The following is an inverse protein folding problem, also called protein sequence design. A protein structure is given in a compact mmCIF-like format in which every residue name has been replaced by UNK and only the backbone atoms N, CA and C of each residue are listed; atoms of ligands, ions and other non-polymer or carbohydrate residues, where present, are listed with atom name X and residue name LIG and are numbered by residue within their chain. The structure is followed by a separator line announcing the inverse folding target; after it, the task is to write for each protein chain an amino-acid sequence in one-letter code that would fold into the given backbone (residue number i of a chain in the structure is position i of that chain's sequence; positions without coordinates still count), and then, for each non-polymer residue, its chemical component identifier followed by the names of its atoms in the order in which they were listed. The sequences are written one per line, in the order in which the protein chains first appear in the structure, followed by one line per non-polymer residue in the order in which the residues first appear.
data_IF_403270667045
#
_entry.id   IF_403270667045
#
_cell.length_a   1.000
_cell.length_b   1.000
_cell.length_c   1.000
_cell.angle_alpha   90.00
_cell.angle_beta   90.00
_cell.angle_gamma   90.00
#
_symmetry.space_group_name_H-M   'P 1'
#
loop_
_entity.id
_entity.type
_entity.pdbx_description
1 polymer ?
#
# COMPACT_ATOMS: atom_id res chain seq x y z
N UNK A 1 -12.42 46.08 38.73
CA UNK A 1 -11.93 44.89 38.99
C UNK A 1 -12.32 43.98 38.21
N UNK A 2 -12.56 43.66 36.71
CA UNK A 2 -12.62 42.97 35.58
C UNK A 2 -12.00 42.71 34.46
N UNK A 3 -10.57 42.79 34.31
CA UNK A 3 -10.01 42.23 33.36
C UNK A 3 -9.47 41.09 33.03
N UNK A 4 -9.78 40.14 34.10
CA UNK A 4 -9.14 38.60 33.95
C UNK A 4 -10.34 38.02 33.48
N UNK A 5 -11.35 38.23 33.11
CA UNK A 5 -12.46 36.78 32.54
C UNK A 5 -12.72 36.76 31.45
N UNK A 6 -11.73 37.58 30.88
CA UNK A 6 -11.98 36.89 28.73
C UNK A 6 -10.63 36.43 27.71
N UNK A 7 -10.08 36.32 29.30
CA UNK A 7 -8.77 35.35 28.63
C UNK A 7 -8.71 33.84 28.62
N UNK A 8 -9.90 33.22 28.96
CA UNK A 8 -10.18 31.86 28.63
C UNK A 8 -11.48 31.74 27.99
N UNK A 9 -11.51 32.74 26.83
CA UNK A 9 -13.02 31.89 26.32
C UNK A 9 -11.89 31.20 24.70
N UNK A 10 -11.83 29.55 25.98
CA UNK A 10 -11.72 28.65 24.55
C UNK A 10 -13.07 28.59 23.83
N UNK A 11 -12.76 29.02 22.06
CA UNK A 11 -13.40 28.64 20.90
C UNK A 11 -13.74 27.30 21.32
N UNK A 12 -15.08 26.97 21.97
CA UNK A 12 -15.73 25.60 22.10
C UNK A 12 -16.55 26.05 20.49
N UNK A 13 -15.38 25.22 19.25
CA UNK A 13 -16.12 25.02 17.45
C UNK A 13 -17.05 23.96 17.85
N UNK A 14 -18.19 23.99 17.47
CA UNK A 14 -19.54 23.15 17.77
C UNK A 14 -19.44 22.49 16.72
N UNK A 15 -19.78 20.80 17.70
CA UNK A 15 -19.32 19.50 16.93
C UNK A 15 -20.00 19.37 15.18
N UNK A 16 -20.97 20.62 15.16
CA UNK A 16 -21.59 20.20 13.81
C UNK A 16 -21.20 20.71 12.76
N UNK A 17 -19.85 21.50 12.32
CA UNK A 17 -19.13 21.31 11.34
C UNK A 17 -18.50 20.35 10.77
N UNK A 18 -18.59 19.56 9.69
CA UNK A 18 -17.52 18.61 9.42
C UNK A 18 -16.07 19.24 9.33
N UNK A 19 -15.23 18.14 9.93
CA UNK A 19 -14.23 18.47 10.50
C UNK A 19 -13.41 18.44 8.76
N UNK A 20 -13.45 19.29 8.33
CA UNK A 20 -12.46 19.17 6.94
C UNK A 20 -11.05 18.87 7.73
N UNK A 21 -10.88 17.29 7.22
CA UNK A 21 -9.50 16.61 7.57
C UNK A 21 -8.95 16.84 6.44
N UNK A 22 -8.73 18.16 5.94
CA UNK A 22 -7.55 18.23 5.09
C UNK A 22 -6.48 17.61 5.60
N UNK A 23 -5.52 16.67 4.54
CA UNK A 23 -4.55 16.42 4.75
C UNK A 23 -3.64 17.60 4.90
N UNK A 24 -3.56 18.29 6.15
CA UNK A 24 -2.79 19.65 6.66
C UNK A 24 -1.13 19.35 6.61
N UNK A 25 -0.69 18.08 6.16
CA UNK A 25 0.59 18.20 5.62
C UNK A 25 1.22 18.73 4.10
N UNK A 26 0.86 19.97 3.98
CA UNK A 26 1.79 20.39 2.79
C UNK A 26 3.01 19.99 3.12
N UNK A 27 3.25 18.75 2.56
CA UNK A 27 4.50 18.11 2.52
C UNK A 27 5.54 18.88 1.50
N UNK A 28 6.65 18.92 1.85
CA UNK A 28 8.20 19.51 1.30
C UNK A 28 8.33 18.63 -0.03
N UNK A 29 7.32 17.75 -0.07
CA UNK A 29 7.49 17.05 -1.77
C UNK A 29 6.16 17.30 -2.71
N UNK A 30 6.58 18.77 -3.31
CA UNK A 30 5.77 18.47 -4.35
C UNK A 30 5.37 17.29 -5.31
N UNK A 31 4.71 16.40 -4.83
CA UNK A 31 4.42 15.39 -5.82
C UNK A 31 4.22 15.89 -7.34
N UNK A 32 4.96 15.29 -8.23
CA UNK A 32 4.61 15.61 -9.49
C UNK A 32 3.28 14.86 -10.05
N UNK A 33 2.41 15.28 -10.79
CA UNK A 33 1.37 14.53 -11.40
C UNK A 33 1.22 13.26 -12.19
N UNK A 34 2.43 12.43 -11.97
CA UNK A 34 3.22 11.38 -12.45
C UNK A 34 2.93 10.57 -11.39
N UNK A 35 2.88 10.69 -9.91
CA UNK A 35 3.19 10.11 -8.72
C UNK A 35 1.70 9.40 -7.90
N UNK A 36 1.84 8.21 -7.62
CA UNK A 36 0.45 7.90 -6.97
C UNK A 36 0.62 7.21 -5.66
N UNK A 37 0.17 8.67 -5.14
CA UNK A 37 0.28 8.48 -3.58
C UNK A 37 -0.82 8.01 -2.99
N UNK A 38 -1.84 7.74 -4.03
CA UNK A 38 -3.57 7.46 -3.43
C UNK A 38 -3.12 5.90 -2.91
N UNK A 39 -3.91 5.30 -1.53
CA UNK A 39 -3.71 4.10 -1.68
C UNK A 39 -4.55 3.53 -2.36
N UNK A 40 -5.89 4.04 -2.63
CA UNK A 40 -6.90 3.07 -3.59
C UNK A 40 -6.52 3.06 -4.82
N UNK A 41 -5.49 3.84 -5.82
CA UNK A 41 -4.70 3.78 -6.90
C UNK A 41 -3.25 2.47 -6.95
N UNK A 42 -2.77 2.46 -5.56
CA UNK A 42 -1.73 1.88 -5.38
C UNK A 42 -1.81 0.48 -5.48
N UNK A 43 -3.34 -0.23 -4.72
CA UNK A 43 -3.98 -1.27 -4.88
C UNK A 43 -4.52 -1.67 -5.97
N UNK A 44 -4.39 -1.37 -7.09
CA UNK A 44 -4.53 -1.80 -8.56
C UNK A 44 -3.44 -2.07 -9.15
N UNK A 45 -2.39 -1.70 -7.95
CA UNK A 45 -1.04 -2.16 -9.33
C UNK A 45 -1.14 -3.92 -8.04
N UNK A 46 -0.98 -4.46 -9.07
CA UNK A 46 -1.30 -6.04 -8.50
C UNK A 46 0.37 -6.32 -7.42
N UNK A 47 1.16 -5.93 -7.98
CA UNK A 47 2.53 -6.38 -7.10
C UNK A 47 2.69 -5.46 -5.49
N UNK A 48 1.90 -4.35 -5.71
CA UNK A 48 1.31 -3.56 -3.94
C UNK A 48 0.32 -4.36 -3.23
N UNK A 49 -0.76 -4.62 -3.84
CA UNK A 49 -1.60 -5.18 -3.64
C UNK A 49 -1.10 -6.67 -2.86
N UNK A 50 -0.06 -7.38 -3.55
CA UNK A 50 0.43 -8.75 -2.94
C UNK A 50 0.95 -8.26 -2.15
N UNK A 51 2.08 -7.64 -1.87
CA UNK A 51 3.01 -7.16 -1.00
C UNK A 51 2.35 -6.84 0.14
N UNK A 52 1.26 -6.08 0.04
CA UNK A 52 0.06 -5.43 1.52
C UNK A 52 -0.10 -6.45 2.02
N UNK A 53 -1.05 -7.75 0.98
CA UNK A 53 -1.95 -8.53 1.23
C UNK A 53 -0.75 -10.00 2.10
N UNK A 54 0.38 -10.35 1.63
CA UNK A 54 1.20 -11.05 2.38
C UNK A 54 1.61 -10.23 4.18
N UNK A 55 2.35 -9.43 3.80
CA UNK A 55 2.83 -8.87 5.01
C UNK A 55 1.84 -8.46 6.27
N UNK A 56 0.50 -8.10 5.69
CA UNK A 56 -0.66 -7.96 6.62
C UNK A 56 -1.18 -9.46 7.44
N UNK A 57 -1.42 -10.29 6.12
CA UNK A 57 -1.79 -11.82 6.32
C UNK A 57 -0.76 -12.23 7.34
N UNK A 58 0.89 -12.30 7.63
CA UNK A 58 1.75 -12.63 7.80
C UNK A 58 1.41 -12.68 9.06
N UNK A 59 1.72 -11.35 9.76
CA UNK A 59 1.78 -10.63 10.92
C UNK A 59 0.60 -10.98 11.25
N UNK A 60 -0.14 -11.02 10.99
CA UNK A 60 -2.13 -11.41 11.64
C UNK A 60 -2.60 -12.42 12.19
N UNK A 61 -1.70 -13.28 11.13
CA UNK A 61 -1.70 -14.90 11.71
C UNK A 61 -1.16 -15.27 12.95
N UNK A 62 0.04 -14.67 13.36
CA UNK A 62 0.81 -15.17 14.40
C UNK A 62 -0.50 -14.61 15.33
N UNK A 63 -0.63 -15.85 16.59
CA UNK A 63 -1.21 -15.48 18.41
C UNK A 63 -0.52 -14.68 18.62
N UNK A 64 -1.59 -13.37 18.75
CA UNK A 64 -1.03 -12.68 20.17
C UNK A 64 -1.43 -12.94 21.14
N UNK A 65 -0.74 -13.23 22.08
CA UNK A 65 -0.82 -13.77 23.80
C UNK A 65 -0.50 -13.13 24.70
N UNK A 66 -1.27 -12.41 25.79
CA UNK A 66 -0.63 -12.19 27.61
C UNK A 66 0.19 -13.12 28.09
N UNK A 67 0.62 -12.42 28.75
CA UNK A 67 1.80 -13.45 29.45
C UNK A 67 2.05 -13.10 30.75
N UNK A 68 2.14 -14.13 31.65
CA UNK A 68 2.61 -13.51 33.16
C UNK A 68 3.59 -14.27 33.71
N UNK A 69 4.73 -13.21 34.58
CA UNK A 69 5.94 -13.93 34.58
C UNK A 69 5.54 -14.62 36.41
N UNK A 70 5.45 -15.86 36.45
CA UNK A 70 5.23 -16.51 37.35
C UNK A 70 6.38 -17.84 37.93
N UNK A 71 6.74 -17.87 39.09
CA UNK A 71 8.22 -18.49 39.89
C UNK A 71 9.42 -18.19 38.83
N UNK A 72 9.25 -17.14 37.84
CA UNK A 72 10.59 -17.23 37.36
C UNK A 72 10.39 -16.83 35.79
N UNK A 73 9.52 -18.06 35.12
CA UNK A 73 9.30 -18.49 34.03
C UNK A 73 7.84 -17.67 33.58
N UNK A 74 8.15 -17.28 32.36
CA UNK A 74 6.92 -16.38 31.34
C UNK A 74 5.77 -17.71 31.46
N UNK A 75 4.50 -17.41 31.09
CA UNK A 75 3.45 -18.77 31.20
C UNK A 75 2.63 -17.74 30.66
N UNK A 76 1.69 -18.47 29.56
CA UNK A 76 0.58 -17.98 28.88
C UNK A 76 -0.67 -17.72 30.18
N UNK A 77 -1.37 -16.55 30.13
CA UNK A 77 -2.06 -16.15 30.90
C UNK A 77 -3.76 -16.10 29.87
N UNK A 78 -4.02 -16.95 30.02
CA UNK A 78 -5.55 -17.00 29.46
C UNK A 78 -6.80 -16.77 29.92
N UNK A 79 -7.24 -16.14 31.40
CA UNK A 79 -7.90 -15.91 32.66
C UNK A 79 -7.84 -14.13 32.32
N UNK A 80 -8.04 -13.90 31.77
CA UNK A 80 -8.09 -12.27 31.57
C UNK A 80 -8.96 -11.44 30.13
N UNK A 81 -9.53 -10.09 30.73
CA UNK A 81 -10.10 -9.81 29.81
C UNK A 81 -9.38 -9.50 28.73
N UNK A 82 -8.39 -9.03 28.52
CA UNK A 82 -7.05 -8.61 27.62
C UNK A 82 -6.37 -9.75 26.79
N UNK A 83 -6.60 -11.22 27.35
CA UNK A 83 -6.86 -12.61 26.58
C UNK A 83 -7.10 -12.62 25.72
N UNK A 84 -8.98 -12.51 26.23
CA UNK A 84 -9.99 -12.58 25.58
C UNK A 84 -9.98 -11.77 24.33
N UNK A 85 -9.82 -10.31 24.48
CA UNK A 85 -9.61 -9.56 23.21
C UNK A 85 -9.27 -9.77 22.59
N UNK A 86 -7.42 -10.29 22.91
CA UNK A 86 -6.34 -10.42 21.63
C UNK A 86 -6.85 -12.06 20.95
N UNK A 87 -7.43 -12.63 21.73
CA UNK A 87 -7.14 -14.34 21.42
C UNK A 87 -8.81 -14.72 20.52
N UNK A 88 -9.43 -14.63 21.40
CA UNK A 88 -10.79 -14.61 20.72
C UNK A 88 -11.84 -13.60 20.03
N UNK A 89 -12.04 -12.40 20.65
CA UNK A 89 -13.09 -11.34 20.60
C UNK A 89 -12.70 -9.76 20.63
N UNK A 90 -11.77 -8.91 19.64
CA UNK A 90 -11.55 -7.83 20.07
C UNK A 90 -12.46 -7.20 20.02
N UNK A 91 -14.35 -7.33 19.08
CA UNK A 91 -15.49 -6.38 19.42
C UNK A 91 -16.25 -7.34 18.33
N UNK A 92 -17.37 -6.94 18.53
CA UNK A 92 -18.52 -8.12 17.64
C UNK A 92 -18.63 -7.87 16.11
N UNK A 93 -17.90 -7.42 15.54
CA UNK A 93 -17.62 -7.20 14.12
C UNK A 93 -16.43 -8.09 13.86
N UNK A 94 -14.98 -8.00 14.07
CA UNK A 94 -14.03 -8.20 13.90
C UNK A 94 -13.53 -9.28 14.56
N UNK A 95 -12.51 -10.35 13.69
CA UNK A 95 -11.93 -11.78 15.01
C UNK A 95 -10.30 -10.83 15.28
N UNK A 96 -9.94 -11.05 16.14
CA UNK A 96 -8.18 -10.96 16.35
C UNK A 96 -7.81 -10.93 15.16
N UNK A 97 -7.68 -12.24 14.08
CA UNK A 97 -7.31 -11.81 12.55
C UNK A 97 -7.26 -10.53 11.97
N UNK A 98 -8.92 -10.29 11.95
CA UNK A 98 -9.02 -9.34 10.78
C UNK A 98 -8.55 -7.96 11.61
N UNK A 99 -8.57 -7.62 12.81
CA UNK A 99 -8.50 -6.52 13.64
C UNK A 99 -6.74 -6.50 13.16
N UNK A 100 -6.21 -7.46 13.40
CA UNK A 100 -4.48 -7.11 13.01
C UNK A 100 -4.27 -7.17 11.68
N UNK A 101 -4.57 -7.71 10.78
CA UNK A 101 -4.59 -7.07 9.50
C UNK A 101 -4.94 -5.92 8.85
N UNK A 102 -6.28 -5.51 9.31
CA UNK A 102 -6.47 -4.06 8.76
C UNK A 102 -5.66 -3.13 9.51
N UNK A 103 -5.25 -3.45 10.76
CA UNK A 103 -4.30 -2.54 11.17
C UNK A 103 -2.62 -2.15 11.05
N UNK A 104 -2.21 -3.57 10.15
CA UNK A 104 -1.17 -3.55 9.10
C UNK A 104 -1.51 -2.80 7.95
N UNK A 105 -2.58 -3.19 7.22
CA UNK A 105 -2.61 -2.60 5.77
C UNK A 105 -3.05 -0.94 6.13
N UNK A 106 -3.61 -0.07 7.18
CA UNK A 106 -3.39 0.79 7.66
C UNK A 106 -1.71 1.56 8.28
N UNK A 107 -1.37 1.18 8.71
CA UNK A 107 0.17 0.92 8.86
C UNK A 107 0.91 1.21 7.37
N UNK A 108 0.93 0.76 6.39
CA UNK A 108 0.97 0.47 5.47
C UNK A 108 1.07 0.79 4.22
N UNK A 109 -0.30 1.43 4.28
CA UNK A 109 -1.41 2.74 3.06
C UNK A 109 -0.67 3.87 4.07
N UNK A 110 -1.08 4.11 5.20
CA UNK A 110 -0.93 5.35 5.84
C UNK A 110 0.01 6.19 7.05
N UNK A 111 1.06 4.63 6.95
CA UNK A 111 1.44 5.60 7.74
C UNK A 111 1.23 4.85 9.18
N UNK A 112 0.03 5.25 9.71
CA UNK A 112 -0.19 5.46 11.11
C UNK A 112 -1.84 4.19 11.29
N UNK A 113 -2.26 3.25 12.08
CA UNK A 113 -3.05 2.74 12.75
C UNK A 113 -3.43 2.86 14.25
N UNK A 114 -4.88 3.08 14.08
CA UNK A 114 -5.37 3.83 15.23
C UNK A 114 -6.26 2.82 16.47
N UNK A 115 -6.35 1.96 17.03
CA UNK A 115 -7.14 1.46 18.12
C UNK A 115 -7.41 1.60 19.22
N UNK A 116 -8.56 2.11 19.18
CA UNK A 116 -9.31 2.31 20.49
C UNK A 116 -9.69 1.25 21.65
N UNK A 117 -9.19 1.47 23.00
CA UNK A 117 -9.38 0.01 23.88
C UNK A 117 -10.98 0.91 24.93
N UNK A 118 -11.69 0.04 25.22
CA UNK A 118 -12.65 0.96 26.04
C UNK A 118 -12.64 -0.27 26.99
N UNK A 119 -13.29 0.66 28.24
CA UNK A 119 -12.90 0.65 29.71
C UNK A 119 -14.33 0.49 30.33
N UNK A 120 -14.61 -0.52 30.60
CA UNK A 120 -16.26 -0.31 31.98
C UNK A 120 -15.84 -1.21 32.58
N UNK A 121 -16.26 -0.47 34.03
CA UNK A 121 -16.26 -1.11 35.34
C UNK A 121 -15.06 -1.40 35.73
N UNK A 122 -14.09 -1.04 35.34
CA UNK A 122 -12.21 -1.68 35.39
C UNK A 122 -12.25 -2.65 34.37
N UNK A 123 -13.15 -3.43 33.79
CA UNK A 123 -12.87 -4.06 32.95
C UNK A 123 -12.09 -3.75 31.01
N UNK A 124 -11.44 -4.31 30.70
CA UNK A 124 -11.51 -4.23 29.08
C UNK A 124 -12.35 -4.89 28.39
N UNK A 125 -13.54 -3.73 27.83
CA UNK A 125 -14.74 -4.39 27.02
C UNK A 125 -14.56 -5.26 25.63
N UNK A 126 -13.63 -3.94 24.61
CA UNK A 126 -13.73 -4.03 23.25
C UNK A 126 -12.31 -3.61 22.77
N UNK A 127 -11.78 -3.66 22.01
CA UNK A 127 -10.65 -2.99 20.60
C UNK A 127 -11.30 -2.43 19.38
N UNK A 128 -11.44 -1.59 19.11
CA UNK A 128 -12.01 -0.48 17.99
C UNK A 128 -10.57 0.64 17.32
N UNK A 129 -10.61 -0.34 16.25
CA UNK A 129 -9.74 0.31 14.39
C UNK A 129 -10.81 1.07 14.26
N UNK A 130 -9.96 2.24 14.36
CA UNK A 130 -10.43 3.83 13.79
C UNK A 130 -9.49 3.79 12.20
N UNK A 131 -10.55 4.75 11.49
CA UNK A 131 -10.44 4.88 9.98
C UNK A 131 -9.39 5.95 10.30
N UNK A 132 -8.15 5.84 9.63
CA UNK A 132 -6.93 6.68 9.95
C UNK A 132 -7.57 8.18 9.11
N UNK A 133 -8.73 8.21 7.91
CA UNK A 133 -9.36 9.47 7.68
C UNK A 133 -10.45 10.16 8.93
N UNK A 134 -10.51 9.18 9.90
CA UNK A 134 -11.65 9.58 11.62
C UNK A 134 -10.31 9.70 12.26
N UNK A 135 -9.29 9.90 12.22
CA UNK A 135 -8.47 10.13 13.68
C UNK A 135 -7.17 11.19 12.90
N UNK A 136 -7.29 12.24 13.94
CA UNK A 136 -6.19 13.45 13.86
C UNK A 136 -5.60 13.28 15.06
N UNK A 137 -4.68 13.09 15.03
CA UNK A 137 -3.30 13.27 16.00
C UNK A 137 -2.72 14.70 16.61
N UNK A 138 -2.50 15.23 17.53
CA UNK A 138 -2.23 16.32 17.95
C UNK A 138 -0.73 16.44 18.79
N UNK A 139 0.11 16.42 17.88
CA UNK A 139 1.75 16.18 18.94
C UNK A 139 1.96 17.25 19.92
N UNK A 140 1.10 18.30 19.59
CA UNK A 140 1.63 19.20 20.85
C UNK A 140 1.07 19.12 21.92
N UNK A 141 -0.45 18.65 21.86
CA UNK A 141 -1.32 17.97 22.98
C UNK A 141 -1.20 16.89 23.36
N UNK A 142 -0.38 15.88 22.33
CA UNK A 142 -0.58 14.07 22.66
C UNK A 142 -1.83 14.16 22.81
N UNK A 143 -2.46 14.17 22.11
CA UNK A 143 -4.22 13.49 21.84
C UNK A 143 -4.55 13.54 20.68
N UNK A 144 -5.77 13.06 20.28
CA UNK A 144 -6.81 12.50 19.37
C UNK A 144 -7.91 12.92 19.12
N UNK A 145 -7.71 13.82 18.05
CA UNK A 145 -9.51 13.89 17.69
C UNK A 145 -9.79 12.97 16.66
N UNK A 146 -11.46 12.25 17.32
CA UNK A 146 -11.45 11.29 16.52
C UNK A 146 -13.04 12.17 16.03
N UNK A 147 -13.54 11.38 14.60
CA UNK A 147 -14.92 11.74 14.48
C UNK A 147 -15.35 10.34 13.82
N UNK A 148 -15.50 8.91 14.21
CA UNK A 148 -15.83 8.15 13.89
C UNK A 148 -17.48 7.94 13.86
N UNK A 149 -17.89 8.23 12.71
CA UNK A 149 -19.47 7.93 12.59
C UNK A 149 -20.14 6.22 12.65
N UNK A 150 -18.60 5.49 12.16
CA UNK A 150 -19.67 3.97 11.94
C UNK A 150 -19.18 3.06 13.32
N UNK A 151 -18.13 3.35 14.04
CA UNK A 151 -17.84 3.17 15.54
C UNK A 151 -19.12 3.92 16.48
N UNK A 152 -19.29 5.12 16.31
CA UNK A 152 -20.09 6.13 17.39
C UNK A 152 -19.17 6.17 18.29
N UNK A 153 -17.43 6.77 17.43
CA UNK A 153 -16.58 7.23 18.28
C UNK A 153 -16.61 8.74 18.04
N UNK A 154 -16.39 9.92 18.88
CA UNK A 154 -16.74 11.17 19.21
C UNK A 154 -15.68 11.98 19.99
N UNK A 155 -14.70 12.62 19.65
CA UNK A 155 -14.32 13.77 20.58
C UNK A 155 -12.82 13.57 20.30
N UNK A 156 -12.19 14.24 21.39
CA UNK A 156 -11.08 14.49 21.94
C UNK A 156 -10.59 13.54 22.79
N UNK A 157 -9.63 12.11 22.55
CA UNK A 157 -9.06 11.13 23.11
C UNK A 157 -7.39 11.54 23.60
N UNK A 158 -7.12 11.21 24.99
CA UNK A 158 -6.03 11.33 25.43
C UNK A 158 -5.18 10.09 24.69
N UNK A 159 -3.77 10.37 24.31
CA UNK A 159 -2.83 9.15 24.16
C UNK A 159 -3.28 8.21 24.97
N UNK A 160 -3.36 7.87 25.87
CA UNK A 160 -3.46 6.95 27.08
C UNK A 160 -4.56 6.21 26.23
N UNK A 161 -5.64 6.19 25.85
CA UNK A 161 -6.83 5.59 25.32
C UNK A 161 -6.46 4.67 24.19
N UNK A 162 -5.41 5.10 23.23
CA UNK A 162 -5.26 4.68 21.58
C UNK A 162 -3.81 4.10 21.80
N UNK A 163 -3.73 2.95 20.99
CA UNK A 163 -2.94 2.16 20.51
C UNK A 163 -2.70 2.56 19.42
N UNK A 164 -1.56 2.91 19.44
CA UNK A 164 -0.98 3.99 18.26
C UNK A 164 0.21 3.23 17.38
N UNK A 165 -0.30 1.86 16.20
CA UNK A 165 1.35 1.54 15.25
C UNK A 165 1.30 2.39 14.43
N UNK A 166 2.61 2.62 14.51
CA UNK A 166 3.46 3.62 13.62
C UNK A 166 3.88 2.95 12.40
N UNK A 167 3.86 3.88 11.51
CA UNK A 167 5.22 3.04 10.39
C UNK A 167 6.81 3.96 10.63
N UNK A 168 7.40 4.03 9.68
CA UNK A 168 8.62 4.62 9.71
C UNK A 168 8.59 5.85 10.36
N UNK A 169 8.87 6.23 10.97
CA UNK A 169 8.96 7.88 11.56
C UNK A 169 9.53 8.61 11.34
N UNK A 170 9.90 9.89 10.55
CA UNK A 170 10.65 10.73 10.90
C UNK A 170 10.38 11.87 11.68
N UNK A 171 9.93 12.12 12.42
CA UNK A 171 9.50 13.37 13.32
C UNK A 171 9.50 12.88 14.62
N UNK A 172 10.47 11.96 15.46
CA UNK A 172 10.77 11.44 16.47
C UNK A 172 10.06 10.54 16.98
N UNK A 173 8.92 9.78 16.47
CA UNK A 173 8.36 9.00 16.62
C UNK A 173 6.67 9.32 17.10
N UNK A 174 6.37 10.65 16.63
CA UNK A 174 5.00 11.00 16.96
C UNK A 174 3.97 10.86 15.92
N UNK A 175 4.34 10.64 14.62
CA UNK A 175 3.50 10.30 13.05
C UNK A 175 4.52 8.86 12.32
N UNK A 176 3.59 7.93 12.10
CA UNK A 176 4.88 6.81 10.99
C UNK A 176 4.23 7.66 9.57
N UNK A 177 5.04 7.09 8.44
CA UNK A 177 4.90 7.53 7.37
C UNK A 177 4.44 6.34 6.58
N UNK A 178 3.43 6.89 5.46
CA UNK A 178 2.95 5.53 4.55
C UNK A 178 4.38 5.06 3.30
N UNK A 179 4.52 4.12 3.17
CA UNK A 179 5.37 3.48 2.06
C UNK A 179 4.73 3.53 0.95
N UNK A 180 3.52 4.23 0.57
CA UNK A 180 2.77 4.31 -0.74
C UNK A 180 3.43 6.02 -0.93
N UNK A 181 3.57 6.58 0.02
CA UNK A 181 4.17 7.83 0.15
C UNK A 181 5.26 7.86 -0.74
N UNK A 182 6.47 6.90 0.15
CA UNK A 182 7.64 7.33 -0.63
C UNK A 182 7.52 6.45 -1.60
N UNK A 183 7.08 5.02 -2.38
CA UNK A 183 7.05 4.48 -3.49
C UNK A 183 6.45 5.35 -4.41
N UNK A 184 5.89 6.16 -3.90
CA UNK A 184 4.80 7.38 -4.87
C UNK A 184 5.36 7.26 -6.97
N UNK A 185 6.41 7.73 -6.27
CA UNK A 185 7.22 7.66 -7.95
C UNK A 185 7.58 6.72 -8.64
N UNK A 186 7.38 5.47 -8.32
CA UNK A 186 7.69 3.77 -8.76
C UNK A 186 6.85 3.41 -8.83
N UNK A 187 5.07 3.61 -8.11
CA UNK A 187 3.86 2.87 -8.39
C UNK A 187 3.68 3.92 -9.76
N UNK A 188 3.76 5.23 -9.54
CA UNK A 188 3.16 6.01 -10.36
C UNK A 188 3.87 5.74 -12.01
N UNK A 189 5.45 5.03 -12.51
CA UNK A 189 6.16 4.58 -13.21
C UNK A 189 5.49 3.10 -13.72
N UNK A 190 5.17 2.63 -12.43
CA UNK A 190 4.84 1.12 -12.84
C UNK A 190 3.12 1.20 -13.15
N UNK A 191 2.52 2.17 -13.12
CA UNK A 191 0.55 2.16 -13.92
C UNK A 191 0.87 3.04 -15.06
N UNK A 192 1.90 3.56 -15.72
CA UNK A 192 2.32 4.36 -16.73
C UNK A 192 2.57 3.13 -17.91
N UNK A 193 3.24 2.03 -17.45
CA UNK A 193 4.04 0.80 -17.85
C UNK A 193 2.93 0.04 -18.04
N UNK A 194 1.93 -0.15 -17.31
CA UNK A 194 0.92 -1.09 -17.62
C UNK A 194 -0.33 -0.36 -18.33
N UNK A 195 -0.59 1.24 -18.73
CA UNK A 195 -1.05 1.87 -19.39
C UNK A 195 -0.74 1.94 -20.72
N UNK A 196 0.74 1.77 -21.14
CA UNK A 196 1.56 1.83 -22.24
C UNK A 196 1.14 0.79 -23.11
N UNK A 197 1.05 -0.68 -22.05
CA UNK A 197 0.66 -1.72 -22.67
C UNK A 197 -0.32 -2.20 -22.92
N UNK A 198 -1.50 -1.25 -22.18
CA UNK A 198 -2.99 -1.64 -22.36
C UNK A 198 -2.98 -0.92 -24.15
N UNK A 199 -2.40 0.23 -24.09
CA UNK A 199 -2.46 1.26 -24.99
C UNK A 199 -1.93 0.16 -26.82
N UNK A 200 -0.80 -0.62 -26.59
CA UNK A 200 0.01 -1.71 -27.39
C UNK A 200 -1.13 -2.19 -27.88
N UNK A 201 -1.86 -3.09 -26.63
CA UNK A 201 -2.44 -4.30 -27.02
C UNK A 201 -4.16 -3.97 -27.76
N UNK A 202 -4.25 -2.82 -27.26
CA UNK A 202 -5.62 -2.12 -27.61
C UNK A 202 -5.52 -1.95 -29.17
N UNK A 203 -4.90 -1.18 -29.65
CA UNK A 203 -4.35 -0.49 -30.84
C UNK A 203 -3.87 -1.73 -31.85
N UNK A 204 -4.15 -2.83 -31.06
CA UNK A 204 -3.82 -4.26 -31.94
C UNK A 204 -1.91 -4.27 -32.16
N UNK A 205 -1.50 -4.98 -32.33
CA UNK A 205 -0.01 -5.21 -32.92
C UNK A 205 0.04 -4.27 -33.99
N UNK A 206 -0.13 -3.07 -34.45
CA UNK A 206 -0.36 -2.63 -35.31
C UNK A 206 0.74 -2.83 -36.04
N UNK A 207 1.28 -3.55 -37.29
CA UNK A 207 2.11 -3.48 -37.90
C UNK A 207 2.89 -2.29 -38.05
N UNK A 208 3.54 -1.36 -37.70
CA UNK A 208 4.00 -0.43 -38.04
C UNK A 208 5.18 -0.77 -38.65
N UNK A 209 5.15 -0.57 -39.84
CA UNK A 209 6.03 -0.01 -41.18
C UNK A 209 6.19 1.23 -41.83
N UNK A 210 6.42 1.15 -42.71
CA UNK A 210 6.50 2.16 -44.20
C UNK A 210 6.41 1.63 -44.96
N UNK A 211 5.23 2.48 -45.98
CA UNK A 211 5.15 2.01 -46.80
C UNK A 211 6.23 2.88 -47.88
N UNK A 212 7.17 1.29 -49.37
CA UNK A 212 8.30 2.22 -50.08
C UNK A 212 7.10 2.32 -51.61
N UNK A 213 7.76 3.08 -52.35
CA UNK A 213 8.08 2.55 -53.81
C UNK A 213 9.36 1.51 -54.04
N UNK A 214 8.78 0.43 -54.98
CA UNK A 214 9.66 -0.92 -55.40
C UNK A 214 10.39 -0.29 -56.68
N UNK A 215 11.95 0.39 -56.12
CA UNK A 215 12.40 0.26 -57.20
C UNK A 215 13.12 -0.52 -58.55
N UNK A 216 13.01 -1.60 -58.02
CA UNK A 216 13.43 -2.53 -59.00
C UNK A 216 12.17 -2.57 -59.84
N UNK A 217 11.89 -1.74 -60.44
CA UNK A 217 10.56 -1.55 -61.97
C UNK A 217 10.75 -2.91 -62.82
N UNK A 218 9.37 -3.56 -62.19
CA UNK A 218 8.79 -4.51 -62.65
C UNK A 218 7.64 -3.85 -63.98
N UNK A 219 9.02 -4.11 -65.31
CA UNK A 219 8.23 -3.64 -66.63
C UNK A 219 6.92 -3.16 -66.47
N UNK A 220 6.36 -2.46 -66.58
CA UNK A 220 5.04 -1.64 -66.78
C UNK A 220 4.36 -0.93 -65.77
N UNK A 221 5.44 -0.58 -64.94
CA UNK A 221 4.61 0.61 -63.65
C UNK A 221 5.75 1.40 -63.80
N UNK A 222 5.29 2.79 -63.80
CA UNK A 222 6.22 3.98 -63.12
C UNK A 222 6.36 4.15 -61.88
N UNK A 223 7.56 4.53 -61.02
CA UNK A 223 7.96 5.29 -60.31
C UNK A 223 6.63 5.53 -59.59
N UNK A 224 6.13 5.23 -58.25
CA UNK A 224 5.09 5.39 -57.35
C UNK A 224 5.06 6.99 -56.94
N UNK A 225 4.53 8.19 -57.44
CA UNK A 225 4.43 9.49 -57.05
C UNK A 225 3.95 9.20 -55.32
N UNK A 226 4.95 10.38 -54.66
CA UNK A 226 4.79 10.72 -52.91
C UNK A 226 2.78 10.56 -53.02
N UNK A 227 2.44 11.55 -53.69
CA UNK A 227 0.86 11.58 -53.48
C UNK A 227 0.21 10.06 -53.48
N UNK A 228 0.74 8.95 -54.08
CA UNK A 228 0.10 7.53 -54.20
C UNK A 228 0.42 6.91 -53.59
N UNK A 229 1.82 6.96 -52.64
CA UNK A 229 2.17 6.45 -51.45
C UNK A 229 1.65 6.72 -49.92
N UNK A 230 1.07 8.41 -49.81
CA UNK A 230 0.42 8.78 -49.05
C UNK A 230 -1.10 8.30 -49.02
N UNK A 231 -1.73 8.00 -50.06
CA UNK A 231 -2.71 7.74 -50.46
C UNK A 231 -3.18 5.96 -49.73
N UNK A 232 -2.22 5.43 -50.39
CA UNK A 232 -2.40 4.10 -50.21
C UNK A 232 -1.42 3.82 -48.30
N UNK A 233 -1.27 4.60 -47.67
CA UNK A 233 -0.49 4.53 -46.26
C UNK A 233 -1.90 4.92 -45.34
N UNK A 234 -2.98 5.93 -45.87
CA UNK A 234 -3.70 6.50 -44.79
C UNK A 234 -4.65 4.90 -44.89
N UNK A 235 -4.65 4.43 -46.93
CA UNK A 235 -5.51 3.54 -46.58
C UNK A 235 -5.28 2.37 -45.98
N UNK A 236 -4.18 1.68 -45.73
CA UNK A 236 -3.68 0.76 -44.96
C UNK A 236 -3.99 1.04 -43.27
N UNK A 237 -4.08 2.26 -43.03
CA UNK A 237 -4.29 2.54 -41.54
C UNK A 237 -5.49 2.68 -41.52
N UNK A 238 -6.51 2.79 -42.28
CA UNK A 238 -7.73 2.82 -42.00
C UNK A 238 -8.43 1.65 -41.93
N UNK A 239 -7.66 0.41 -43.03
CA UNK A 239 -8.24 -0.77 -42.99
C UNK A 239 -7.73 -2.08 -41.93
N UNK A 240 -6.54 -1.01 -41.42
CA UNK A 240 -6.01 -2.00 -40.08
C UNK A 240 -6.96 -1.63 -38.97
N UNK A 241 -7.21 -0.01 -38.58
CA UNK A 241 -8.20 0.51 -37.75
C UNK A 241 -9.59 -0.72 -37.72
N UNK A 242 -9.92 -1.17 -38.91
CA UNK A 242 -11.05 -1.57 -39.24
C UNK A 242 -11.11 -3.34 -38.79
N UNK A 243 -10.06 -4.06 -38.53
CA UNK A 243 -9.97 -5.05 -37.97
C UNK A 243 -9.29 -5.80 -39.45
N UNK A 244 -8.90 -5.41 -40.53
CA UNK A 244 -8.51 -6.20 -41.78
C UNK A 244 -7.00 -6.73 -41.85
N UNK A 245 -7.03 -8.12 -41.36
CA UNK A 245 -5.42 -8.60 -41.25
C UNK A 245 -5.05 -8.62 -42.64
N UNK A 246 -5.80 -8.89 -43.70
CA UNK A 246 -5.01 -8.90 -45.05
C UNK A 246 -5.65 -7.49 -46.16
N UNK A 247 -4.53 -7.01 -46.57
CA UNK A 247 -4.46 -6.33 -47.18
C UNK A 247 -3.74 -6.48 -48.55
N UNK A 248 -4.18 -5.42 -49.45
CA UNK A 248 -3.67 -5.97 -51.05
C UNK A 248 -2.84 -4.81 -51.28
N UNK A 249 -1.47 -4.61 -51.60
CA UNK A 249 -0.68 -3.52 -52.03
C UNK A 249 -0.65 -3.63 -53.73
N UNK A 250 -0.55 -2.25 -54.13
CA UNK A 250 -0.53 -2.24 -55.67
C UNK A 250 0.86 -2.47 -55.99
N UNK A 251 1.28 -2.98 -57.30
CA UNK A 251 2.38 -3.35 -57.49
C UNK A 251 4.04 -3.45 -57.64
N UNK A 252 3.69 -1.97 -57.35
CA UNK A 252 4.85 -0.97 -57.27
C UNK A 252 5.40 -0.55 -55.64
N UNK A 253 4.54 -1.21 -54.64
CA UNK A 253 4.71 -0.64 -53.52
C UNK A 253 5.03 -1.82 -52.65
N UNK A 254 5.74 -1.69 -51.76
CA UNK A 254 6.44 -2.84 -50.68
C UNK A 254 6.13 -1.84 -49.47
N UNK A 255 5.25 -2.86 -48.51
CA UNK A 255 5.06 -2.50 -47.27
C UNK A 255 6.51 -3.10 -45.91
N UNK A 256 7.24 -2.21 -45.96
CA UNK A 256 8.35 -2.32 -45.26
C UNK A 256 7.89 -2.68 -43.19
N UNK A 257 7.96 -3.44 -42.80
CA UNK A 257 7.10 -4.13 -41.55
C UNK A 257 8.87 -3.39 -40.68
N UNK A 258 8.04 -2.87 -39.90
CA UNK A 258 9.37 -2.22 -38.57
C UNK A 258 9.24 -3.49 -37.72
N UNK A 259 10.46 -4.39 -37.22
CA UNK A 259 10.22 -5.47 -36.33
C UNK A 259 10.30 -4.97 -34.87
N UNK A 260 9.60 -5.16 -33.88
CA UNK A 260 9.78 -4.94 -32.55
C UNK A 260 10.85 -4.40 -32.21
N UNK A 261 10.61 -2.54 -31.43
CA UNK A 261 11.39 -1.95 -31.68
C UNK A 261 12.39 -2.51 -30.34
N UNK A 262 13.36 -1.68 -30.38
CA UNK A 262 13.95 -1.98 -29.20
C UNK A 262 13.30 -1.76 -27.78
N UNK A 263 12.60 -0.81 -27.84
CA UNK A 263 11.77 0.26 -26.98
C UNK A 263 10.53 -0.82 -26.37
N UNK A 264 10.08 -1.72 -27.33
CA UNK A 264 9.14 -3.31 -26.85
C UNK A 264 9.96 -4.04 -25.65
N UNK A 265 11.14 -4.31 -26.00
CA UNK A 265 12.04 -5.42 -24.62
C UNK A 265 12.15 -4.49 -23.68
N UNK A 266 12.97 -2.95 -24.12
CA UNK A 266 12.66 -2.13 -22.70
C UNK A 266 11.68 -2.16 -21.82
N UNK A 267 10.30 -2.36 -22.37
CA UNK A 267 9.60 -1.95 -21.50
C UNK A 267 9.07 -3.18 -20.91
N UNK A 268 9.71 -4.36 -21.04
CA UNK A 268 9.09 -5.70 -20.43
C UNK A 268 10.13 -5.82 -19.62
N UNK A 269 11.70 -5.26 -19.79
CA UNK A 269 12.93 -5.32 -18.33
C UNK A 269 12.25 -4.39 -17.69
N UNK A 270 11.65 -3.10 -18.35
CA UNK A 270 11.20 -1.63 -17.02
C UNK A 270 10.21 -2.45 -16.04
N UNK A 271 9.14 -3.10 -16.66
CA UNK A 271 8.35 -3.94 -15.88
C UNK A 271 8.83 -4.84 -14.54
N UNK A 272 9.85 -5.45 -14.92
CA UNK A 272 10.05 -6.42 -14.19
C UNK A 272 10.95 -5.51 -13.16
N UNK A 273 11.70 -4.10 -13.51
CA UNK A 273 12.72 -3.59 -12.40
C UNK A 273 11.56 -3.08 -11.80
N UNK A 274 10.59 -2.41 -12.24
CA UNK A 274 9.24 -1.63 -11.48
C UNK A 274 8.87 -2.86 -10.34
N UNK A 275 8.44 -4.32 -10.53
CA UNK A 275 7.85 -4.94 -9.45
C UNK A 275 9.26 -5.26 -8.51
N UNK A 276 10.10 -5.17 -8.81
CA UNK A 276 11.70 -5.37 -7.85
C UNK A 276 11.60 -4.39 -6.71
N UNK A 277 11.08 -3.15 -7.46
CA UNK A 277 11.41 -1.84 -6.71
C UNK A 277 10.39 -1.57 -5.64
N UNK A 278 9.05 -2.02 -5.95
CA UNK A 278 8.16 -2.26 -4.94
C UNK A 278 8.35 -3.20 -4.21
N UNK A 279 8.62 -4.46 -4.18
CA UNK A 279 9.25 -5.56 -3.13
C UNK A 279 10.08 -4.85 -2.38
N UNK A 280 11.05 -4.49 -2.47
CA UNK A 280 11.81 -3.54 -1.78
C UNK A 280 11.21 -2.52 -1.06
N UNK A 281 10.20 -1.91 -1.42
CA UNK A 281 9.61 -0.98 -0.35
C UNK A 281 9.03 -1.51 0.59
N UNK A 282 8.57 -2.62 0.18
CA UNK A 282 7.77 -3.48 1.35
C UNK A 282 8.47 -4.82 1.70
N UNK A 283 9.89 -4.88 1.92
CA UNK A 283 11.05 -6.02 2.53
C UNK A 283 10.57 -7.07 2.00
N UNK A 284 9.75 -7.09 1.18
CA UNK A 284 8.52 -8.53 0.25
C UNK A 284 9.49 -9.30 -0.77
N UNK A 285 10.20 -10.34 -1.09
CA UNK A 285 11.12 -10.94 -1.46
C UNK A 285 10.18 -11.15 -3.09
N UNK A 286 10.88 -11.01 -3.84
CA UNK A 286 10.07 -11.33 -5.33
C UNK A 286 9.57 -12.59 -5.86
N UNK A 287 10.05 -13.53 -5.04
CA UNK A 287 9.48 -14.73 -5.56
C UNK A 287 8.33 -15.33 -4.74
N UNK A 288 7.50 -14.17 -3.15
CA UNK A 288 6.40 -14.20 -2.75
C UNK A 288 5.93 -13.58 -3.81
N UNK A 289 6.01 -13.07 -4.75
CA UNK A 289 4.82 -12.26 -5.45
C UNK A 289 4.88 -12.34 -6.82
N UNK A 290 5.50 -13.90 -6.78
CA UNK A 290 5.43 -15.06 -7.95
C UNK A 290 6.24 -14.26 -9.13
N UNK A 291 7.52 -13.30 -9.18
CA UNK A 291 8.39 -13.04 -9.68
C UNK A 291 9.65 -14.04 -9.52
N UNK A 292 9.29 -15.32 -10.59
CA UNK A 292 10.22 -16.80 -10.69
C UNK A 292 11.81 -16.05 -11.32
N UNK A 293 12.73 -15.67 -10.35
CA UNK A 293 14.40 -15.55 -10.28
C UNK A 293 14.65 -17.08 -10.59
N UNK A 294 15.08 -17.69 -11.28
CA UNK A 294 15.78 -18.86 -11.30
C UNK A 294 15.91 -19.52 -9.70
N UNK A 295 15.95 -19.65 -9.02
CA UNK A 295 16.03 -19.50 -7.15
C UNK A 295 16.41 -21.38 -7.12
N UNK A 296 17.80 -21.57 -6.64
CA UNK A 296 17.77 -22.99 -5.89
C UNK A 296 17.32 -22.72 -4.83
N UNK A 297 16.95 -24.15 -4.50
CA UNK A 297 15.89 -24.37 -3.30
C UNK A 297 16.60 -23.92 -2.35
N UNK A 298 17.61 -24.02 -1.78
CA UNK A 298 18.19 -23.04 -0.79
C UNK A 298 18.83 -21.42 -0.53
N UNK A 299 18.26 -21.09 -1.91
CA UNK A 299 18.25 -19.48 -2.35
C UNK A 299 16.93 -19.03 -1.63
N UNK A 300 15.54 -19.41 -1.38
CA UNK A 300 14.42 -19.65 -1.51
C UNK A 300 13.82 -19.97 0.35
N UNK A 301 14.79 -20.79 0.87
CA UNK A 301 14.84 -20.74 2.49
C UNK A 301 15.50 -19.69 3.31
N UNK A 302 16.69 -19.31 2.45
CA UNK A 302 17.32 -18.02 3.23
C UNK A 302 16.36 -17.09 3.31
N UNK A 303 15.93 -16.64 2.03
CA UNK A 303 14.88 -15.70 1.67
C UNK A 303 13.72 -15.39 2.47
N UNK A 304 13.07 -16.73 3.11
CA UNK A 304 11.72 -17.10 3.99
C UNK A 304 12.56 -16.88 5.19
N UNK A 305 13.95 -16.99 5.84
CA UNK A 305 14.15 -16.85 6.84
C UNK A 305 14.75 -14.91 7.28
N UNK A 306 15.14 -14.51 6.22
CA UNK A 306 15.50 -13.18 6.13
C UNK A 306 14.52 -12.33 5.76
N UNK A 307 13.00 -12.90 5.41
CA UNK A 307 11.69 -12.00 5.26
C UNK A 307 11.44 -12.01 6.63
N UNK A 308 11.29 -13.25 7.63
CA UNK A 308 10.96 -12.96 9.24
C UNK A 308 11.58 -12.27 9.90
N UNK A 309 13.06 -12.26 9.90
CA UNK A 309 14.03 -11.47 10.77
C UNK A 309 13.90 -10.07 10.19
N UNK A 310 14.07 -9.39 9.14
CA UNK A 310 14.47 -8.22 8.60
C UNK A 310 13.31 -7.46 8.51
N UNK A 311 11.89 -8.06 7.83
CA UNK A 311 10.77 -7.47 7.93
C UNK A 311 9.77 -7.76 8.49
N UNK A 312 9.38 -8.89 9.13
CA UNK A 312 8.12 -9.04 10.02
C UNK A 312 8.39 -8.88 11.62
N UNK A 313 9.93 -9.40 12.01
CA UNK A 313 10.41 -8.68 13.64
C UNK A 313 10.39 -7.46 13.67
N UNK A 314 10.34 -6.66 12.89
CA UNK A 314 10.34 -5.13 13.34
C UNK A 314 9.47 -4.53 14.15
N UNK A 315 7.82 -4.96 13.07
CA UNK A 315 6.63 -5.06 13.26
C UNK A 315 5.91 -5.32 14.28
N UNK A 316 6.28 -6.85 14.33
CA UNK A 316 6.42 -7.74 15.42
C UNK A 316 6.65 -7.14 17.22
N UNK A 317 7.66 -6.50 16.91
CA UNK A 317 8.44 -6.07 18.10
C UNK A 317 7.57 -4.96 18.76
N UNK A 318 7.24 -3.79 17.79
CA UNK A 318 6.52 -2.67 17.60
C UNK A 318 4.75 -3.02 18.53
N UNK A 319 4.69 -3.90 17.82
CA UNK A 319 2.80 -4.07 18.06
C UNK A 319 3.08 -4.82 19.64
N UNK A 320 4.16 -5.84 20.23
CA UNK A 320 4.12 -6.10 21.38
C UNK A 320 4.29 -5.35 22.49
N UNK A 321 5.43 -4.20 22.21
CA UNK A 321 5.65 -3.23 22.80
C UNK A 321 4.66 -2.26 22.84
N UNK A 322 3.89 -1.65 22.13
CA UNK A 322 2.86 -1.05 22.48
C UNK A 322 1.41 -1.55 22.56
N UNK A 323 1.36 -2.61 22.97
CA UNK A 323 0.09 -3.37 23.36
C UNK A 323 0.64 -3.40 24.59
N UNK A 324 1.58 -4.18 24.79
CA UNK A 324 2.20 -4.12 26.22
C UNK A 324 2.14 -1.99 26.92
N UNK A 325 2.19 -1.64 26.68
CA UNK A 325 2.55 0.45 26.77
C UNK A 325 0.91 0.05 27.59
N UNK A 326 0.19 -0.01 27.16
CA UNK A 326 -1.26 0.63 26.91
C UNK A 326 -2.28 -0.59 27.46
N UNK A 327 -2.27 -1.67 27.40
CA UNK A 327 -2.89 -2.61 27.85
C UNK A 327 -2.63 -3.57 28.67
N UNK A 328 -1.43 -3.07 29.50
CA UNK A 328 -1.14 -3.94 30.79
C UNK A 328 -0.64 -2.19 31.86
N UNK A 329 -1.82 -2.42 32.91
CA UNK A 329 -1.48 -1.37 34.02
C UNK A 329 0.07 -1.50 35.07
N UNK A 330 0.55 0.21 34.42
CA UNK A 330 1.88 0.37 34.99
C UNK A 330 2.32 -0.67 36.15
N UNK A 331 1.46 -0.96 37.24
CA UNK A 331 2.16 -1.60 38.62
C UNK A 331 2.08 -3.23 38.00
N UNK A 332 1.24 -3.58 36.46
CA UNK A 332 1.76 -4.87 36.58
C UNK A 332 3.12 -5.08 35.40
N UNK A 333 3.36 -4.17 34.57
CA UNK A 333 4.55 -3.97 33.79
C UNK A 333 5.48 -4.57 33.55
N UNK A 334 6.09 -5.48 34.82
CA UNK A 334 7.04 -5.84 35.26
C UNK A 334 6.87 -7.43 35.08
N UNK A 335 5.14 -7.84 35.42
CA UNK A 335 5.33 -9.38 35.64
C UNK A 335 4.08 -9.23 34.52
N UNK A 336 3.83 -8.94 33.40
CA UNK A 336 2.73 -8.61 32.77
C UNK A 336 3.42 -8.62 31.56
N UNK A 337 3.14 -8.84 30.27
CA UNK A 337 3.19 -9.02 28.96
C UNK A 337 2.30 -9.12 27.80
N UNK A 338 2.43 -8.36 26.42
CA UNK A 338 1.88 -8.95 25.28
C UNK A 338 2.91 -9.42 24.46
N UNK A 339 2.85 -10.78 23.61
CA UNK A 339 3.84 -11.19 23.40
C UNK A 339 3.15 -12.32 21.99
N UNK A 340 3.88 -12.06 20.63
CA UNK A 340 3.52 -13.11 19.82
C UNK A 340 4.17 -14.49 20.20
N UNK A 341 3.31 -15.70 19.74
CA UNK A 341 3.80 -17.13 19.60
C UNK A 341 4.56 -16.68 18.39
N UNK A 342 5.77 -17.42 18.50
CA UNK A 342 6.75 -17.23 17.07
C UNK A 342 7.46 -18.93 17.11
N UNK A 343 6.45 -19.75 17.85
CA UNK A 343 7.10 -21.19 17.84
C UNK A 343 5.70 -21.96 16.77
N UNK A 344 5.01 -21.28 16.44
CA UNK A 344 3.74 -22.19 15.38
C UNK A 344 4.37 -21.52 14.29
#
# INVERSE_FOLDING_TARGET
MNIFKNLFKGNKRSLSDPIDIGYGYTSMFDLSASEVANPTLALKIATCYRCISILSGSIASLPLEVQRKKNGYWQVETDTDIAYLLGTSPNARMTPFDLMRNAIIQVLNFGNAYIHYTVSDGRYTGLTLISPYCCVYDEYADTYTVNDLHNHLYGVLDSDEIIHLKGLSLDGGYTGESVIRYAARTLGLATREDEQSDDVMQKGSTYKGFVSGDDEGKKGFGPAQDSQISTVSDRIESELKSGKNIMSLPGAMKFNQLSMSPADLQLLDSKKFSVLNICRFYGVHPDKVFQLQSSNYKASDMAQVLYMTDTMLPYVIQIQQEYSRKLIPSALNYKMRVKFDLEE
#
